data_IF_797093037059
#
_entry.id   IF_797093037059
#
_cell.length_a   1.000
_cell.length_b   1.000
_cell.length_c   1.000
_cell.angle_alpha   90.00
_cell.angle_beta   90.00
_cell.angle_gamma   90.00
#
_symmetry.space_group_name_H-M   'P 1'
#
loop_
_entity.id
_entity.type
_entity.pdbx_description
1 polymer ?
#
# COMPACT_ATOMS: atom_id res chain seq x y z
N UNK A 1 -10.16 1.25 89.67
CA UNK A 1 -10.47 1.83 91.27
C UNK A 1 -11.39 3.12 90.96
N UNK A 2 -12.62 2.71 91.14
CA UNK A 2 -14.06 3.90 91.23
C UNK A 2 -14.19 4.57 92.01
N UNK A 3 -14.46 5.57 91.77
CA UNK A 3 -14.63 6.95 93.21
C UNK A 3 -15.97 6.96 93.13
N UNK A 4 -17.04 6.65 94.35
CA UNK A 4 -18.09 6.91 94.42
C UNK A 4 -18.63 8.01 95.09
N UNK A 5 -18.89 8.84 94.84
CA UNK A 5 -19.92 10.10 94.97
C UNK A 5 -20.89 10.66 95.08
N UNK A 6 -21.32 11.40 96.06
CA UNK A 6 -22.72 12.03 95.65
C UNK A 6 -23.55 13.06 96.75
N UNK A 7 -24.56 12.91 97.10
CA UNK A 7 -25.61 13.40 97.86
C UNK A 7 -26.49 12.37 98.59
N UNK A 8 -26.34 12.13 99.35
CA UNK A 8 -27.80 10.89 100.25
C UNK A 8 -28.43 12.08 100.38
N UNK A 9 -30.02 11.32 99.48
CA UNK A 9 -31.32 11.88 100.18
C UNK A 9 -31.97 11.06 100.18
N UNK A 10 -33.16 10.85 100.92
CA UNK A 10 -34.23 10.23 101.09
C UNK A 10 -35.11 10.08 99.59
N UNK A 11 -36.58 9.31 99.90
CA UNK A 11 -37.06 9.44 98.87
C UNK A 11 -37.93 10.77 98.59
N UNK A 12 -37.73 11.82 99.61
CA UNK A 12 -38.77 13.18 99.07
C UNK A 12 -37.82 13.80 98.84
N UNK A 13 -36.31 13.51 98.75
CA UNK A 13 -34.97 14.24 98.63
C UNK A 13 -34.74 15.20 99.31
N UNK A 14 -34.75 14.57 100.64
CA UNK A 14 -34.49 15.77 101.92
C UNK A 14 -32.68 15.08 102.33
N UNK A 15 -31.99 15.85 102.22
CA UNK A 15 -30.36 15.18 103.07
C UNK A 15 -30.72 14.20 104.37
N UNK A 16 -29.61 13.13 104.13
CA UNK A 16 -29.57 12.49 104.96
C UNK A 16 -28.36 12.75 105.49
N UNK A 17 -27.94 12.88 106.64
CA UNK A 17 -26.43 13.77 106.96
C UNK A 17 -26.60 12.22 108.82
N UNK A 18 -25.54 12.82 109.30
CA UNK A 18 -25.16 11.54 109.92
C UNK A 18 -25.02 10.49 110.14
N UNK A 19 -25.01 9.89 109.00
CA UNK A 19 -24.98 8.08 108.55
C UNK A 19 -23.61 7.57 107.89
N UNK A 20 -23.46 6.65 108.21
CA UNK A 20 -22.44 5.90 107.63
C UNK A 20 -22.96 4.38 106.56
N UNK A 21 -21.99 4.73 105.26
CA UNK A 21 -22.28 3.74 104.33
C UNK A 21 -21.38 2.69 104.84
N UNK A 22 -21.62 1.60 104.91
CA UNK A 22 -20.77 0.46 104.86
C UNK A 22 -20.79 -0.66 103.67
N UNK A 23 -19.45 -0.75 103.04
CA UNK A 23 -19.34 -1.74 102.09
C UNK A 23 -18.65 -2.81 102.32
N UNK A 24 -19.28 -4.20 102.45
CA UNK A 24 -18.83 -5.12 103.02
C UNK A 24 -18.22 -6.32 101.59
N UNK A 25 -17.56 -6.79 101.21
CA UNK A 25 -17.14 -7.27 100.09
C UNK A 25 -17.43 -8.73 100.27
N UNK A 26 -17.78 -9.13 99.54
CA UNK A 26 -18.53 -10.49 99.51
C UNK A 26 -17.84 -11.50 99.11
N UNK A 27 -16.21 -11.50 99.04
CA UNK A 27 -15.27 -12.12 98.18
C UNK A 27 -13.92 -11.55 98.89
N UNK A 28 -12.78 -12.33 99.05
CA UNK A 28 -11.56 -11.62 99.40
C UNK A 28 -11.08 -11.98 97.75
N UNK A 29 -10.13 -10.44 97.20
CA UNK A 29 -9.77 -10.22 95.94
C UNK A 29 -8.37 -10.10 96.16
N UNK A 30 -7.62 -10.42 95.07
CA UNK A 30 -5.94 -9.69 95.04
C UNK A 30 -5.53 -8.45 95.85
N UNK A 31 -6.87 -7.94 95.94
CA UNK A 31 -6.86 -6.18 96.24
C UNK A 31 -7.31 -5.58 97.53
N UNK A 32 -8.70 -6.85 97.68
CA UNK A 32 -9.71 -6.57 98.99
C UNK A 32 -9.98 -7.72 100.08
N UNK A 33 -9.58 -7.59 100.82
CA UNK A 33 -10.63 -8.67 101.60
C UNK A 33 -11.55 -8.89 102.16
N UNK A 34 -12.67 -10.07 102.46
CA UNK A 34 -13.85 -9.79 102.72
C UNK A 34 -14.16 -9.26 103.95
N UNK A 35 -13.79 -7.84 104.44
CA UNK A 35 -14.36 -7.09 105.25
C UNK A 35 -15.28 -6.22 105.43
N UNK A 36 -15.48 -5.36 106.30
CA UNK A 36 -16.30 -3.97 106.18
C UNK A 36 -15.28 -2.51 106.08
N UNK A 37 -15.86 -2.01 105.44
CA UNK A 37 -15.30 -0.37 105.14
C UNK A 37 -16.47 -0.12 105.23
N UNK A 38 -16.03 0.88 106.50
CA UNK A 38 -17.18 2.36 106.49
C UNK A 38 -17.15 3.61 106.34
N UNK A 39 -17.75 4.61 105.11
CA UNK A 39 -17.60 5.54 105.05
C UNK A 39 -18.40 6.89 105.67
N UNK A 40 -18.24 7.56 106.69
CA UNK A 40 -18.53 9.02 107.18
C UNK A 40 -19.24 9.47 105.76
N UNK A 41 -20.37 10.20 106.36
CA UNK A 41 -21.22 11.14 104.90
C UNK A 41 -21.53 12.31 106.12
N UNK A 42 -20.80 12.87 105.33
CA UNK A 42 -20.49 14.89 105.81
C UNK A 42 -22.22 15.09 106.10
N UNK A 43 -22.08 16.53 107.01
CA UNK A 43 -23.38 16.94 107.16
C UNK A 43 -24.29 17.69 106.56
N UNK A 44 -23.75 17.75 105.47
CA UNK A 44 -24.24 18.59 104.32
C UNK A 44 -25.04 16.91 103.13
N UNK A 45 -24.76 15.71 103.03
CA UNK A 45 -25.04 14.49 102.71
C UNK A 45 -24.11 14.14 101.99
N UNK A 46 -22.70 14.84 102.11
CA UNK A 46 -22.20 13.98 100.65
C UNK A 46 -21.15 13.29 100.84
N UNK A 47 -21.04 12.25 100.10
CA UNK A 47 -19.95 11.05 100.51
C UNK A 47 -18.79 11.22 99.37
N UNK A 48 -18.38 10.70 99.88
CA UNK A 48 -17.09 9.84 98.93
C UNK A 48 -15.85 8.60 99.06
N UNK A 49 -16.65 7.83 98.57
CA UNK A 49 -15.26 6.61 98.55
C UNK A 49 -14.72 6.22 97.47
N UNK A 50 -13.47 5.52 97.38
CA UNK A 50 -12.45 5.02 96.64
C UNK A 50 -12.56 4.12 96.80
N UNK A 51 -13.49 3.35 95.94
CA UNK A 51 -13.88 1.44 95.71
C UNK A 51 -12.93 0.65 94.83
N UNK A 52 -12.53 -0.34 95.05
CA UNK A 52 -11.53 -1.43 94.53
C UNK A 52 -12.43 -2.08 94.17
N UNK A 53 -11.88 -2.81 92.81
CA UNK A 53 -12.81 -3.98 92.57
C UNK A 53 -13.50 -4.96 92.82
N UNK A 54 -14.56 -5.14 93.68
CA UNK A 54 -15.32 -6.71 94.02
C UNK A 54 -16.78 -6.42 93.70
N UNK A 55 -17.43 -7.06 94.38
CA UNK A 55 -18.80 -7.23 94.83
C UNK A 55 -19.10 -7.04 96.38
N UNK A 56 -19.80 -5.81 96.69
CA UNK A 56 -19.95 -5.28 97.51
C UNK A 56 -21.35 -5.15 98.24
N UNK A 57 -21.90 -6.23 99.73
CA UNK A 57 -23.51 -5.74 99.71
C UNK A 57 -23.36 -4.16 100.53
N UNK A 58 -24.15 -3.30 100.10
CA UNK A 58 -24.04 -1.88 100.80
C UNK A 58 -25.03 -1.62 101.66
N UNK A 59 -24.72 -1.16 103.04
CA UNK A 59 -25.60 -0.99 104.41
C UNK A 59 -25.68 0.49 104.43
N UNK A 60 -26.45 1.39 105.20
CA UNK A 60 -26.39 2.69 105.45
C UNK A 60 -26.67 2.16 107.36
N UNK A 61 -26.18 2.80 107.70
CA UNK A 61 -26.43 3.01 109.36
C UNK A 61 -26.57 4.33 109.65
N UNK A 62 -27.62 4.57 110.18
CA UNK A 62 -28.36 6.08 110.48
C UNK A 62 -28.35 5.75 112.13
N UNK A 63 -27.79 7.50 112.51
CA UNK A 63 -27.72 7.08 114.52
C UNK A 63 -29.38 6.94 114.95
N UNK A 64 -29.60 6.10 115.95
CA UNK A 64 -30.64 5.81 116.41
C UNK A 64 -31.42 4.79 115.95
N UNK A 65 -31.24 4.38 113.96
CA UNK A 65 -31.96 2.98 113.42
C UNK A 65 -30.90 1.89 113.13
N UNK A 66 -31.76 1.08 113.02
CA UNK A 66 -30.80 -0.21 112.54
C UNK A 66 -30.48 -0.50 111.60
N UNK A 67 -28.85 -0.90 111.18
CA UNK A 67 -28.58 -0.68 109.78
C UNK A 67 -29.38 -1.39 108.78
N UNK A 68 -29.68 -0.37 107.42
CA UNK A 68 -30.64 -0.97 106.90
C UNK A 68 -29.85 -1.57 104.95
N UNK A 69 -29.63 -2.32 104.63
CA UNK A 69 -29.67 -3.04 103.56
C UNK A 69 -29.37 -2.01 102.68
N UNK A 70 -28.68 -2.04 101.52
CA UNK A 70 -29.09 -0.82 100.69
C UNK A 70 -29.34 -1.48 99.21
N UNK A 71 -28.81 -2.71 99.14
CA UNK A 71 -28.47 -3.73 98.11
C UNK A 71 -26.84 -4.47 98.05
N UNK A 72 -26.58 -4.88 96.74
CA UNK A 72 -25.39 -4.96 96.29
C UNK A 72 -25.08 -4.33 94.85
N UNK A 73 -23.57 -3.74 95.03
CA UNK A 73 -23.05 -3.23 93.98
C UNK A 73 -21.58 -4.06 93.67
N UNK A 74 -21.49 -4.02 92.35
CA UNK A 74 -20.14 -4.24 91.21
C UNK A 74 -19.91 -3.41 91.05
N UNK A 75 -18.59 -3.55 91.24
CA UNK A 75 -17.21 -2.47 90.89
C UNK A 75 -16.06 -3.27 90.33
N UNK A 76 -16.25 -2.91 88.86
CA UNK A 76 -15.14 -3.42 87.63
C UNK A 76 -13.88 -2.69 87.71
N UNK A 77 -12.69 -3.34 87.58
CA UNK A 77 -11.26 -2.40 87.27
C UNK A 77 -11.75 -1.22 86.16
N UNK A 78 -12.71 -1.17 85.03
CA UNK A 78 -12.97 -0.01 84.08
C UNK A 78 -13.95 0.50 84.41
N UNK A 79 -15.11 0.47 85.80
CA UNK A 79 -15.69 1.20 86.02
C UNK A 79 -15.64 2.81 86.67
N UNK A 80 -16.46 3.52 85.69
CA UNK A 80 -16.22 4.91 85.91
C UNK A 80 -16.96 5.15 87.18
N UNK A 81 -16.75 6.29 87.35
CA UNK A 81 -17.00 7.37 88.27
C UNK A 81 -18.33 7.56 88.83
N UNK A 82 -18.84 7.36 89.30
CA UNK A 82 -20.42 7.68 89.31
C UNK A 82 -21.00 7.77 91.18
N UNK A 83 -22.23 8.20 91.41
CA UNK A 83 -23.18 8.53 92.31
C UNK A 83 -23.10 6.64 92.68
N UNK A 84 -23.65 6.63 94.51
CA UNK A 84 -23.85 5.30 95.09
C UNK A 84 -25.19 4.82 94.28
N UNK A 85 -26.27 5.63 93.89
CA UNK A 85 -27.59 5.16 92.93
C UNK A 85 -27.18 4.39 91.94
N UNK A 86 -26.13 4.91 90.93
CA UNK A 86 -25.62 4.30 89.52
C UNK A 86 -25.36 3.03 89.61
N UNK A 87 -24.75 2.81 90.63
CA UNK A 87 -23.50 1.63 91.27
C UNK A 87 -24.84 0.83 91.65
N UNK A 88 -26.32 0.91 92.20
CA UNK A 88 -27.15 -0.04 92.72
C UNK A 88 -28.15 -0.45 91.88
N UNK A 89 -27.85 0.72 90.16
CA UNK A 89 -29.18 0.86 89.52
C UNK A 89 -28.59 -0.24 88.56
N UNK A 90 -27.31 -0.41 88.31
CA UNK A 90 -26.62 -0.94 87.52
C UNK A 90 -27.02 -2.65 87.44
N UNK A 91 -27.47 -3.26 86.07
CA UNK A 91 -28.20 -4.59 86.12
C UNK A 91 -26.85 -5.49 86.85
N UNK A 92 -27.04 -6.50 87.45
CA UNK A 92 -26.17 -7.51 87.63
C UNK A 92 -25.73 -8.36 86.90
N UNK A 93 -24.90 -9.21 86.85
CA UNK A 93 -23.98 -9.80 85.77
C UNK A 93 -25.23 -10.78 85.68
N UNK A 94 -25.73 -11.92 86.29
CA UNK A 94 -27.30 -12.44 86.14
C UNK A 94 -27.88 -11.81 84.88
N UNK A 95 -28.33 -10.56 84.17
CA UNK A 95 -28.97 -10.33 83.47
C UNK A 95 -28.68 -10.20 82.22
N UNK A 96 -26.99 -10.33 82.30
CA UNK A 96 -26.26 -10.89 80.79
C UNK A 96 -26.40 -12.49 80.81
N UNK A 97 -27.56 -13.15 80.56
CA UNK A 97 -27.56 -14.57 80.11
C UNK A 97 -26.61 -14.31 78.88
N UNK A 98 -26.25 -16.39 78.76
CA UNK A 98 -25.67 -16.64 77.28
C UNK A 98 -26.50 -16.35 76.27
N UNK A 99 -27.94 -16.78 76.48
CA UNK A 99 -28.69 -15.99 75.14
C UNK A 99 -28.54 -14.94 75.04
N UNK A 100 -28.27 -13.49 75.52
CA UNK A 100 -28.32 -12.99 75.42
C UNK A 100 -27.07 -12.36 74.23
N UNK A 101 -25.95 -12.76 74.60
CA UNK A 101 -24.80 -12.76 74.32
C UNK A 101 -24.88 -13.79 72.83
N UNK A 102 -25.57 -14.27 72.78
CA UNK A 102 -25.68 -15.72 71.60
C UNK A 102 -26.71 -14.92 70.73
N UNK A 103 -27.58 -13.92 70.87
CA UNK A 103 -28.38 -13.07 70.12
C UNK A 103 -27.61 -12.02 69.55
N UNK A 104 -26.14 -11.16 70.22
CA UNK A 104 -25.70 -10.51 70.04
C UNK A 104 -24.23 -10.18 68.95
N UNK A 105 -23.90 -12.19 69.20
CA UNK A 105 -22.75 -13.18 68.51
C UNK A 105 -23.74 -13.30 66.94
N UNK A 106 -24.94 -13.38 67.16
CA UNK A 106 -26.19 -13.82 65.38
C UNK A 106 -25.89 -13.01 65.02
N UNK A 107 -26.46 -11.90 66.00
CA UNK A 107 -26.73 -10.46 64.54
C UNK A 107 -25.37 -9.73 64.42
N UNK A 108 -24.55 -9.53 64.91
CA UNK A 108 -22.83 -9.52 64.44
C UNK A 108 -22.58 -10.45 62.81
N UNK A 109 -22.76 -11.69 63.04
CA UNK A 109 -22.45 -12.95 62.14
C UNK A 109 -23.10 -12.51 60.64
N UNK A 110 -24.57 -12.30 61.28
CA UNK A 110 -25.78 -11.83 60.29
C UNK A 110 -25.54 -10.33 59.08
N UNK A 111 -25.14 -9.50 60.41
CA UNK A 111 -24.26 -8.14 59.51
C UNK A 111 -23.20 -8.48 58.71
N UNK A 112 -22.05 -9.80 59.58
CA UNK A 112 -21.39 -9.62 58.26
C UNK A 112 -20.96 -10.34 57.42
N UNK A 113 -22.31 -11.27 57.05
CA UNK A 113 -22.18 -12.21 56.09
C UNK A 113 -23.22 -11.36 54.88
N UNK A 114 -24.01 -10.22 55.42
CA UNK A 114 -24.78 -9.48 54.75
C UNK A 114 -23.56 -8.19 54.07
N UNK A 115 -22.70 -7.96 54.74
CA UNK A 115 -21.62 -7.12 54.25
C UNK A 115 -20.91 -7.80 53.17
N UNK A 116 -20.59 -9.23 53.40
CA UNK A 116 -20.05 -10.05 52.53
C UNK A 116 -20.73 -9.87 51.06
N UNK A 117 -22.14 -10.11 51.42
CA UNK A 117 -22.43 -10.52 50.35
C UNK A 117 -22.82 -9.21 49.02
N UNK A 118 -23.10 -7.75 50.10
CA UNK A 118 -23.04 -6.65 49.52
C UNK A 118 -21.23 -6.50 48.68
N UNK A 119 -20.15 -7.12 48.94
CA UNK A 119 -19.02 -6.89 48.51
C UNK A 119 -18.89 -7.45 47.61
N UNK A 120 -19.64 -8.69 47.38
CA UNK A 120 -19.54 -9.54 45.94
C UNK A 120 -20.98 -8.95 45.15
N UNK A 121 -21.57 -8.39 45.29
CA UNK A 121 -22.70 -7.82 44.60
C UNK A 121 -21.96 -6.17 43.89
N UNK A 122 -20.84 -6.18 44.55
CA UNK A 122 -20.34 -4.53 44.06
C UNK A 122 -19.39 -5.13 42.90
N UNK A 123 -18.18 -6.18 43.56
CA UNK A 123 -17.68 -6.59 42.39
C UNK A 123 -18.24 -7.29 40.89
N UNK A 124 -19.53 -7.71 41.35
CA UNK A 124 -20.50 -8.03 40.17
C UNK A 124 -20.73 -7.24 39.16
N UNK A 125 -21.07 -5.87 39.54
CA UNK A 125 -21.48 -4.61 39.04
C UNK A 125 -20.44 -4.18 38.45
N UNK A 126 -18.95 -3.97 39.09
CA UNK A 126 -17.94 -3.65 38.55
C UNK A 126 -17.69 -4.17 37.16
N UNK A 127 -17.50 -5.71 37.28
CA UNK A 127 -17.72 -6.54 36.11
C UNK A 127 -18.48 -6.19 34.85
N UNK A 128 -20.01 -5.89 35.30
CA UNK A 128 -20.60 -5.71 34.59
C UNK A 128 -20.43 -4.44 33.46
N UNK A 129 -19.86 -3.41 34.47
CA UNK A 129 -19.51 -2.20 33.84
C UNK A 129 -18.71 -2.16 32.68
N UNK A 130 -17.25 -2.96 33.72
CA UNK A 130 -16.28 -3.56 32.25
C UNK A 130 -17.04 -4.32 31.18
N UNK A 131 -17.44 -4.92 31.35
CA UNK A 131 -17.87 -5.68 30.05
C UNK A 131 -18.90 -5.08 29.07
N UNK A 132 -19.74 -4.10 29.80
CA UNK A 132 -20.52 -3.11 29.12
C UNK A 132 -20.16 -2.24 28.45
N UNK A 133 -18.58 -1.40 28.64
CA UNK A 133 -17.18 -0.47 28.29
C UNK A 133 -16.77 -1.27 27.24
N UNK A 134 -16.47 -2.72 26.99
CA UNK A 134 -16.10 -3.32 26.45
C UNK A 134 -16.78 -3.83 25.46
N UNK A 135 -18.29 -3.51 25.27
CA UNK A 135 -19.10 -4.07 24.41
C UNK A 135 -19.11 -2.65 23.48
N UNK A 136 -19.34 -1.71 24.50
CA UNK A 136 -19.52 -0.32 23.53
C UNK A 136 -17.99 0.42 22.81
N UNK A 137 -16.99 -0.21 23.26
CA UNK A 137 -15.79 -0.41 22.42
C UNK A 137 -16.20 -1.04 20.85
N UNK A 138 -16.31 -2.50 21.25
CA UNK A 138 -16.52 -3.49 19.89
C UNK A 138 -18.00 -2.50 19.16
N UNK A 139 -18.62 -2.13 19.62
CA UNK A 139 -20.12 -1.52 18.72
C UNK A 139 -19.07 -0.28 17.98
N UNK A 140 -18.17 0.62 18.49
CA UNK A 140 -17.81 1.70 17.90
C UNK A 140 -16.74 1.21 16.99
N UNK A 141 -15.88 0.63 17.53
CA UNK A 141 -15.09 -0.51 16.42
C UNK A 141 -15.85 -0.90 15.02
N UNK A 142 -16.97 -1.70 15.32
CA UNK A 142 -17.55 -1.78 14.54
C UNK A 142 -18.36 -0.94 13.18
N UNK A 143 -18.70 0.16 13.90
CA UNK A 143 -19.04 1.19 12.97
C UNK A 143 -18.22 1.57 12.20
N UNK A 144 -16.82 1.92 13.09
CA UNK A 144 -16.05 2.49 11.86
C UNK A 144 -15.25 1.43 11.07
N UNK A 145 -15.27 0.05 11.02
CA UNK A 145 -15.20 -0.59 10.12
C UNK A 145 -16.19 -0.56 9.00
N UNK A 146 -17.54 -0.57 8.70
CA UNK A 146 -18.55 -0.34 8.03
C UNK A 146 -18.36 1.24 7.51
N UNK A 147 -17.58 1.95 7.89
CA UNK A 147 -17.61 3.20 7.20
C UNK A 147 -16.46 3.26 6.51
N UNK A 148 -14.92 2.36 7.00
CA UNK A 148 -14.15 2.03 5.82
C UNK A 148 -14.46 0.79 4.44
N UNK A 149 -15.79 0.24 5.03
CA UNK A 149 -15.70 -0.48 3.78
C UNK A 149 -17.05 -0.08 2.84
N UNK A 150 -17.04 1.25 3.58
CA UNK A 150 -18.43 2.21 2.16
C UNK A 150 -17.12 3.00 1.54
N UNK A 151 -16.15 3.59 1.86
CA UNK A 151 -15.00 4.17 1.21
C UNK A 151 -14.46 3.22 0.72
N UNK A 152 -14.15 1.99 0.99
CA UNK A 152 -13.56 1.17 -0.10
C UNK A 152 -14.13 0.75 -1.29
N UNK A 153 -15.79 0.34 -0.77
CA UNK A 153 -16.75 0.07 -2.04
C UNK A 153 -17.08 1.19 -3.31
N UNK A 154 -16.99 2.86 -2.57
CA UNK A 154 -17.24 3.92 -3.46
C UNK A 154 -15.13 4.01 -4.21
N UNK A 155 -14.37 3.36 -3.98
CA UNK A 155 -12.73 3.37 -4.98
C UNK A 155 -12.91 2.58 -5.47
N UNK A 156 -13.45 0.97 -5.58
CA UNK A 156 -14.17 0.27 -6.24
C UNK A 156 -15.01 0.52 -7.48
N UNK A 157 -16.06 1.28 -7.30
CA UNK A 157 -16.97 1.66 -7.78
C UNK A 157 -16.19 3.19 -9.02
N UNK A 158 -15.15 3.40 -8.42
CA UNK A 158 -14.51 4.96 -9.20
C UNK A 158 -13.60 3.77 -10.15
N UNK A 159 -13.00 2.60 -9.73
CA UNK A 159 -11.72 2.23 -10.44
C UNK A 159 -12.49 1.21 -11.15
N UNK A 160 -13.81 0.47 -11.45
CA UNK A 160 -14.44 0.03 -12.49
C UNK A 160 -14.55 1.05 -13.61
N UNK A 161 -15.22 2.77 -12.91
CA UNK A 161 -15.82 3.84 -14.23
C UNK A 161 -14.40 4.01 -15.33
N UNK A 162 -13.37 4.09 -14.34
CA UNK A 162 -12.09 4.36 -15.10
C UNK A 162 -11.71 3.19 -16.03
N UNK A 163 -11.85 2.06 -15.39
CA UNK A 163 -11.88 1.10 -16.63
C UNK A 163 -12.87 1.04 -17.37
N UNK A 164 -13.46 0.70 -17.32
CA UNK A 164 -14.84 1.36 -18.51
C UNK A 164 -14.38 2.40 -19.24
N UNK A 165 -13.68 3.30 -19.21
CA UNK A 165 -13.53 4.73 -19.69
C UNK A 165 -12.48 4.33 -20.59
N UNK A 166 -11.36 3.44 -20.37
CA UNK A 166 -9.96 3.11 -21.08
C UNK A 166 -10.42 1.97 -21.90
N UNK A 167 -11.89 1.00 -21.68
CA UNK A 167 -11.82 -0.16 -22.62
C UNK A 167 -12.51 0.57 -23.68
N UNK A 168 -13.47 2.10 -23.10
CA UNK A 168 -14.19 2.28 -24.77
C UNK A 168 -13.34 3.19 -25.80
N UNK A 169 -12.26 3.87 -24.95
CA UNK A 169 -11.15 4.36 -25.69
C UNK A 169 -9.98 3.39 -26.53
N UNK A 170 -9.64 2.26 -25.90
CA UNK A 170 -9.03 1.00 -26.61
C UNK A 170 -10.05 0.40 -27.54
N UNK A 171 -11.33 0.55 -27.74
CA UNK A 171 -12.34 0.06 -28.38
C UNK A 171 -12.00 1.24 -29.44
N UNK A 172 -12.08 2.29 -29.91
CA UNK A 172 -12.47 3.54 -31.05
C UNK A 172 -10.93 3.73 -30.98
N UNK A 173 -9.88 3.46 -30.62
CA UNK A 173 -8.26 3.00 -31.40
C UNK A 173 -8.31 1.82 -31.70
N UNK A 174 -8.86 0.65 -31.94
CA UNK A 174 -9.14 -0.10 -32.43
C UNK A 174 -9.56 0.04 -33.93
N UNK A 175 -10.79 0.58 -34.05
CA UNK A 175 -11.78 1.46 -35.13
C UNK A 175 -10.78 2.06 -35.97
N UNK A 176 -10.16 3.36 -35.13
CA UNK A 176 -9.18 3.93 -36.00
C UNK A 176 -8.30 3.01 -36.68
N UNK A 177 -7.74 2.24 -35.93
CA UNK A 177 -6.15 1.51 -36.80
C UNK A 177 -7.03 0.65 -38.08
N UNK A 178 -8.15 0.32 -37.84
CA UNK A 178 -8.74 -0.62 -38.87
C UNK A 178 -9.31 0.34 -40.36
N UNK A 179 -9.54 1.64 -40.16
CA UNK A 179 -9.73 2.63 -41.13
C UNK A 179 -8.21 2.80 -41.76
N UNK A 180 -7.27 2.88 -40.37
CA UNK A 180 -6.15 3.33 -41.67
C UNK A 180 -5.48 2.21 -42.15
N UNK A 181 -5.62 0.90 -41.80
CA UNK A 181 -5.13 -0.19 -42.85
C UNK A 181 -6.03 -0.38 -44.03
N UNK A 182 -7.45 -0.59 -43.88
CA UNK A 182 -8.61 0.03 -44.87
C UNK A 182 -7.50 0.65 -46.25
N UNK A 183 -7.61 1.93 -45.31
CA UNK A 183 -6.89 3.26 -46.48
C UNK A 183 -5.50 2.72 -47.32
N UNK A 184 -4.85 2.43 -46.03
CA UNK A 184 -3.33 1.51 -46.89
C UNK A 184 -3.59 0.20 -47.93
N UNK A 185 -4.86 -0.56 -47.13
CA UNK A 185 -4.81 -1.44 -48.39
C UNK A 185 -5.45 -0.96 -49.73
N UNK A 186 -6.44 -0.32 -49.90
CA UNK A 186 -6.75 0.69 -51.11
C UNK A 186 -5.54 1.53 -51.85
N UNK A 187 -4.66 2.20 -50.81
CA UNK A 187 -3.83 2.75 -51.19
C UNK A 187 -2.73 1.70 -52.38
N UNK A 188 -2.51 0.04 -51.43
CA UNK A 188 -1.48 -0.77 -52.35
C UNK A 188 -2.30 -0.55 -53.42
N UNK A 189 -3.15 -0.89 -53.57
CA UNK A 189 -4.49 -1.85 -54.52
C UNK A 189 -4.15 -1.11 -56.00
N UNK A 190 -4.23 0.60 -55.48
CA UNK A 190 -3.80 1.92 -56.65
C UNK A 190 -2.43 1.95 -57.06
N UNK A 191 -1.14 1.33 -56.27
CA UNK A 191 -0.09 1.42 -56.59
C UNK A 191 0.12 0.38 -57.53
N UNK A 192 -0.25 -0.89 -57.50
CA UNK A 192 -0.31 -2.11 -58.23
C UNK A 192 -0.95 -1.94 -59.62
N UNK A 193 -2.37 -1.09 -59.53
CA UNK A 193 -2.49 -1.05 -60.68
C UNK A 193 -1.62 0.00 -61.62
N UNK A 194 -1.14 0.72 -61.03
CA UNK A 194 0.17 2.13 -61.89
C UNK A 194 0.46 1.22 -62.00
N UNK A 195 1.45 0.42 -61.04
CA UNK A 195 2.52 -0.17 -61.55
C UNK A 195 2.23 -1.30 -63.10
N UNK A 196 1.12 -1.68 -63.16
CA UNK A 196 0.47 -2.92 -64.21
C UNK A 196 0.85 -1.97 -65.23
N UNK A 197 -0.06 -0.22 -65.28
CA UNK A 197 -0.08 -0.10 -66.36
C UNK A 197 0.88 0.59 -66.99
N UNK A 198 2.06 1.38 -65.96
CA UNK A 198 3.62 1.39 -66.50
C UNK A 198 3.97 0.15 -67.50
N UNK A 199 4.01 -1.28 -66.72
CA UNK A 199 4.32 -1.94 -67.70
C UNK A 199 3.88 -2.36 -68.78
N UNK A 200 2.47 -1.94 -69.10
CA UNK A 200 1.52 -2.01 -70.75
C UNK A 200 2.50 -1.04 -71.14
N UNK A 201 2.25 -0.05 -70.51
CA UNK A 201 2.99 1.22 -71.43
C UNK A 201 4.44 1.01 -71.77
N UNK A 202 5.79 0.27 -71.03
CA UNK A 202 6.68 -0.08 -71.71
C UNK A 202 6.83 -1.30 -72.87
N UNK A 203 5.86 -1.89 -72.55
CA UNK A 203 5.46 -3.31 -73.87
C UNK A 203 5.07 -2.44 -75.18
N UNK A 204 4.26 -1.40 -74.78
CA UNK A 204 3.62 -0.85 -76.01
C UNK A 204 5.34 0.05 -76.20
N UNK A 205 5.70 0.45 -76.05
CA UNK A 205 7.37 1.21 -76.44
C UNK A 205 8.53 0.27 -77.07
N UNK A 206 8.25 -0.75 -76.62
CA UNK A 206 8.81 -2.03 -76.90
C UNK A 206 8.63 -2.25 -78.45
N UNK A 207 7.33 -2.72 -78.59
CA UNK A 207 6.53 -2.91 -79.97
C UNK A 207 7.17 -2.02 -80.76
N UNK A 208 6.94 -0.23 -80.73
CA UNK A 208 7.07 0.58 -81.43
C UNK A 208 8.85 0.92 -81.79
N UNK A 209 9.68 0.84 -80.57
CA UNK A 209 11.22 1.08 -80.60
C UNK A 209 11.20 -0.54 -82.26
N UNK A 210 10.78 -1.55 -82.50
CA UNK A 210 10.34 -3.10 -83.14
C UNK A 210 10.30 -2.14 -84.45
N UNK A 211 9.29 -1.98 -84.57
CA UNK A 211 8.51 -1.10 -85.65
C UNK A 211 9.78 -0.04 -86.00
N UNK A 212 10.35 0.67 -85.73
CA UNK A 212 11.19 1.82 -85.47
C UNK A 212 12.58 1.01 -86.27
N UNK A 213 13.17 0.27 -86.31
CA UNK A 213 14.18 -0.78 -86.35
C UNK A 213 13.92 -1.07 -87.67
N UNK A 214 12.60 -2.11 -88.21
CA UNK A 214 12.26 -2.08 -89.40
C UNK A 214 12.34 -1.22 -90.27
N UNK A 215 11.35 0.11 -89.92
CA UNK A 215 11.32 0.96 -90.79
C UNK A 215 12.72 1.53 -91.49
N UNK A 216 13.93 1.17 -90.49
CA UNK A 216 15.32 1.92 -90.46
C UNK A 216 16.14 0.70 -91.67
N UNK A 217 15.72 -0.81 -91.83
CA UNK A 217 16.21 -1.55 -92.49
C UNK A 217 15.67 -1.29 -93.60
N UNK A 218 14.14 -0.99 -93.98
CA UNK A 218 13.73 -1.09 -95.22
C UNK A 218 14.34 0.58 -96.26
N UNK A 219 14.43 1.72 -95.09
CA UNK A 219 15.38 3.04 -95.59
C UNK A 219 16.64 2.37 -95.90
N UNK A 220 17.30 1.68 -95.28
CA UNK A 220 18.71 1.10 -95.46
C UNK A 220 18.82 0.33 -97.26
N UNK A 221 17.47 -0.43 -97.15
CA UNK A 221 17.48 -1.45 -98.23
C UNK A 221 17.26 -0.46 -99.26
N UNK A 222 16.29 0.69 -99.56
CA UNK A 222 15.73 1.49 -100.33
C UNK A 222 17.02 2.58 -101.14
N UNK A 223 17.56 2.94 -100.02
CA UNK A 223 18.72 3.66 -100.35
C UNK A 223 20.02 3.20 -100.83
N UNK A 224 19.96 1.45 -100.54
CA UNK A 224 21.14 0.81 -101.25
C UNK A 224 20.68 0.41 -103.10
N UNK A 225 19.13 0.30 -103.32
CA UNK A 225 18.39 0.53 -104.17
C UNK A 225 18.70 1.58 -104.91
N UNK A 226 18.22 2.42 -104.56
CA UNK A 226 18.52 4.06 -105.03
C UNK A 226 20.08 4.27 -105.78
N UNK A 227 21.12 4.21 -105.14
CA UNK A 227 22.26 3.81 -105.13
C UNK A 227 22.61 2.95 -106.57
N UNK A 228 21.87 1.60 -106.62
CA UNK A 228 22.52 1.32 -108.27
C UNK A 228 21.51 1.43 -109.17
N UNK A 229 20.18 2.13 -108.97
CA UNK A 229 19.83 2.50 -109.99
C UNK A 229 20.70 4.21 -110.32
N UNK A 230 21.04 4.34 -109.58
CA UNK A 230 21.69 5.84 -110.28
C UNK A 230 23.56 5.48 -110.53
N UNK A 231 23.59 4.04 -110.11
CA UNK A 231 25.10 3.68 -110.73
C UNK A 231 24.31 3.14 -112.35
N UNK A 232 23.47 2.65 -112.35
CA UNK A 232 23.03 2.01 -113.89
C UNK A 232 22.55 3.00 -114.77
N UNK A 233 22.06 4.15 -114.45
CA UNK A 233 21.69 5.54 -115.47
C UNK A 233 23.55 6.08 -115.57
N UNK A 234 24.46 6.32 -114.62
CA UNK A 234 25.42 6.90 -115.18
C UNK A 234 25.76 6.07 -116.06
N UNK A 235 25.95 5.09 -115.86
CA UNK A 235 26.28 3.60 -117.30
C UNK A 235 25.68 4.13 -118.34
N UNK A 236 24.30 4.22 -118.72
CA UNK A 236 23.64 4.72 -120.07
C UNK A 236 23.80 6.22 -120.57
N UNK A 237 24.62 7.14 -119.70
CA UNK A 237 24.79 8.32 -120.26
C UNK A 237 26.07 8.41 -121.56
N UNK A 238 25.30 8.71 -122.46
CA UNK A 238 26.39 8.74 -123.96
C UNK A 238 26.85 10.05 -123.95
N UNK A 239 28.00 10.30 -123.93
CA UNK A 239 29.46 11.33 -123.13
C UNK A 239 29.71 12.30 -125.02
N UNK A 240 28.91 11.64 -126.08
CA UNK A 240 29.22 12.41 -127.20
C UNK A 240 28.05 13.60 -127.28
N UNK A 241 27.19 13.73 -126.55
CA UNK A 241 26.44 14.77 -126.51
C UNK A 241 26.66 16.19 -125.62
N UNK A 242 27.44 15.85 -124.79
CA UNK A 242 28.23 16.90 -123.59
C UNK A 242 29.37 18.12 -123.94
N UNK A 243 29.23 18.82 -124.77
CA UNK A 243 30.12 19.93 -125.56
C UNK A 243 29.06 21.35 -125.77
N UNK A 244 29.43 21.73 -124.87
CA UNK A 244 29.30 23.16 -124.89
C UNK A 244 28.14 23.86 -124.12
N UNK A 245 28.25 24.40 -122.97
CA UNK A 245 27.67 25.64 -122.51
C UNK A 245 28.49 26.05 -121.06
N UNK A 246 28.70 27.61 -121.13
CA UNK A 246 29.31 28.25 -120.77
C UNK A 246 29.43 28.88 -119.18
N UNK A 247 30.10 28.84 -118.20
CA UNK A 247 30.59 29.96 -117.22
C UNK A 247 29.38 30.06 -116.04
N UNK A 248 29.34 29.56 -115.04
CA UNK A 248 29.59 30.26 -113.18
C UNK A 248 29.97 29.51 -112.50
N UNK A 249 30.51 30.60 -111.42
CA UNK A 249 30.94 29.96 -110.10
C UNK A 249 30.22 29.51 -109.41
N UNK A 250 29.81 27.89 -108.79
CA UNK A 250 28.51 27.51 -107.89
C UNK A 250 29.38 27.53 -106.41
N UNK A 251 28.86 28.51 -105.43
CA UNK A 251 28.85 28.88 -103.94
C UNK A 251 28.81 27.60 -103.30
N UNK A 252 29.36 27.32 -102.27
CA UNK A 252 29.22 26.48 -101.45
C UNK A 252 29.11 26.97 -100.36
N UNK A 253 27.70 26.39 -99.56
CA UNK A 253 27.39 26.93 -98.11
C UNK A 253 27.47 26.13 -97.13
N UNK A 254 28.34 26.44 -96.02
CA UNK A 254 28.91 26.00 -94.88
C UNK A 254 27.81 25.69 -93.99
N UNK A 255 27.20 24.63 -93.36
CA UNK A 255 26.68 24.28 -92.40
C UNK A 255 26.47 23.56 -91.05
N UNK A 256 27.58 23.73 -90.42
CA UNK A 256 27.79 22.74 -88.83
C UNK A 256 26.34 22.59 -88.39
N UNK A 257 25.84 21.69 -87.72
CA UNK A 257 24.75 21.13 -86.59
C UNK A 257 25.25 21.19 -85.29
N UNK A 258 25.24 21.60 -84.02
CA UNK A 258 25.65 21.32 -82.84
C UNK A 258 24.70 20.73 -82.01
N UNK A 259 24.72 19.31 -81.74
CA UNK A 259 23.50 18.91 -80.83
C UNK A 259 24.10 18.69 -79.14
N UNK A 260 22.81 19.44 -78.81
CA UNK A 260 23.12 19.13 -77.27
C UNK A 260 21.83 18.41 -76.96
N UNK A 261 22.62 17.15 -75.66
CA UNK A 261 21.63 16.12 -75.06
C UNK A 261 20.99 16.92 -74.16
N UNK A 262 19.90 16.52 -73.80
CA UNK A 262 18.98 17.17 -72.52
C UNK A 262 18.82 15.56 -71.60
N UNK A 263 19.22 16.41 -70.13
CA UNK A 263 19.14 15.21 -68.71
C UNK A 263 17.75 14.72 -68.65
N UNK A 264 16.95 13.89 -68.79
CA UNK A 264 16.30 13.39 -68.26
C UNK A 264 16.21 13.17 -66.86
N UNK A 265 15.54 13.97 -65.45
CA UNK A 265 15.65 13.68 -64.14
C UNK A 265 14.55 12.39 -63.63
N UNK A 266 14.27 11.38 -63.57
CA UNK A 266 13.68 10.24 -62.93
C UNK A 266 14.11 9.67 -62.09
N UNK A 267 13.46 10.11 -60.80
CA UNK A 267 12.90 9.09 -59.48
C UNK A 267 12.33 9.28 -58.83
N UNK A 268 11.01 8.70 -58.85
CA UNK A 268 10.29 8.81 -56.92
C UNK A 268 10.49 7.98 -56.73
N UNK A 269 11.53 7.79 -55.04
CA UNK A 269 11.86 7.03 -54.64
C UNK A 269 10.77 6.77 -53.49
N UNK A 270 10.18 5.47 -53.79
CA UNK A 270 9.81 5.15 -51.98
C UNK A 270 10.64 4.80 -51.28
N UNK A 271 11.52 5.81 -50.72
CA UNK A 271 12.64 5.28 -49.76
C UNK A 271 12.42 5.98 -48.55
N UNK A 272 12.99 4.81 -47.47
CA UNK A 272 13.01 4.81 -46.05
C UNK A 272 13.23 6.29 -45.37
N UNK A 273 12.87 6.88 -44.68
CA UNK A 273 13.23 7.89 -44.29
C UNK A 273 14.44 8.39 -43.67
N UNK A 274 15.51 9.38 -43.20
CA UNK A 274 16.40 9.44 -42.70
C UNK A 274 15.67 9.64 -41.37
N UNK A 275 16.07 8.82 -40.36
CA UNK A 275 15.85 8.90 -38.39
C UNK A 275 15.11 7.65 -38.80
N UNK A 276 14.58 7.02 -39.60
CA UNK A 276 13.43 6.05 -39.05
C UNK A 276 14.36 4.70 -38.39
N UNK A 277 13.90 4.61 -37.16
CA UNK A 277 13.91 3.26 -36.53
C UNK A 277 13.28 2.36 -36.44
N UNK A 278 13.86 1.06 -36.29
CA UNK A 278 12.85 -0.08 -36.42
C UNK A 278 13.90 -1.37 -35.74
N UNK A 279 12.71 -2.44 -35.43
CA UNK A 279 13.82 -3.66 -35.16
C UNK A 279 13.87 -4.43 -36.77
N UNK A 280 15.26 -5.12 -36.87
CA UNK A 280 15.52 -5.38 -38.17
C UNK A 280 15.96 -7.18 -37.27
N UNK A 281 15.76 -8.14 -38.19
CA UNK A 281 16.19 -9.85 -38.36
C UNK A 281 17.26 -10.08 -38.45
N UNK A 282 18.27 -9.26 -39.23
CA UNK A 282 19.81 -8.56 -39.46
C UNK A 282 20.51 -8.91 -38.40
N UNK A 283 21.85 -9.17 -38.56
CA UNK A 283 23.12 -9.08 -37.56
C UNK A 283 23.19 -8.10 -37.65
N UNK A 284 24.01 -7.38 -36.46
CA UNK A 284 24.74 -6.33 -36.68
C UNK A 284 25.87 -5.74 -37.82
N UNK A 285 26.54 -6.88 -37.91
CA UNK A 285 27.54 -6.87 -39.27
C UNK A 285 26.71 -7.35 -40.57
N UNK A 286 25.22 -7.28 -40.61
CA UNK A 286 24.91 -7.78 -41.99
C UNK A 286 23.57 -6.81 -42.18
N UNK A 287 23.62 -5.55 -41.56
CA UNK A 287 22.66 -4.56 -41.92
C UNK A 287 22.87 -4.28 -43.20
N UNK A 288 21.65 -4.38 -44.12
CA UNK A 288 21.64 -3.43 -45.16
C UNK A 288 21.74 -1.50 -45.22
N UNK A 289 22.39 -1.72 -46.62
CA UNK A 289 23.10 0.21 -46.74
C UNK A 289 22.48 0.75 -45.99
N UNK A 290 23.25 2.25 -45.60
CA UNK A 290 22.38 2.94 -45.12
C UNK A 290 21.21 2.78 -43.72
N UNK A 291 21.82 1.58 -43.31
CA UNK A 291 20.96 1.79 -41.50
C UNK A 291 22.52 0.98 -41.10
N UNK A 292 22.10 1.68 -39.69
CA UNK A 292 23.20 2.01 -38.42
C UNK A 292 22.63 1.14 -36.84
N UNK A 293 23.16 0.14 -36.60
CA UNK A 293 22.91 -0.42 -35.29
C UNK A 293 22.98 0.57 -34.22
N UNK A 294 21.70 1.23 -33.13
CA UNK A 294 21.05 1.75 -32.37
C UNK A 294 22.20 1.71 -31.03
N UNK A 295 23.48 1.78 -30.89
CA UNK A 295 23.91 1.69 -29.98
C UNK A 295 24.70 2.54 -29.01
N UNK A 296 24.21 4.15 -29.40
CA UNK A 296 25.13 5.31 -28.94
C UNK A 296 26.78 5.61 -29.58
N UNK A 297 27.00 4.61 -30.61
CA UNK A 297 28.33 4.67 -31.36
C UNK A 297 28.50 6.64 -31.64
N UNK A 298 29.85 6.58 -31.79
CA UNK A 298 29.81 8.14 -32.44
C UNK A 298 30.51 8.15 -33.69
N UNK A 299 29.57 9.04 -34.54
CA UNK A 299 30.33 9.19 -35.75
C UNK A 299 31.19 10.92 -35.74
N UNK A 300 32.21 11.07 -36.68
CA UNK A 300 32.88 12.20 -36.51
C UNK A 300 31.72 13.22 -37.70
N UNK A 301 31.56 14.32 -36.94
CA UNK A 301 30.47 15.02 -37.19
C UNK A 301 30.45 15.66 -38.81
N UNK A 302 31.75 15.43 -39.54
CA UNK A 302 32.38 16.05 -40.72
C UNK A 302 31.75 14.15 -41.46
N UNK A 303 31.78 13.36 -40.87
CA UNK A 303 31.04 12.00 -42.06
C UNK A 303 29.98 12.23 -42.48
N UNK A 304 29.69 11.37 -43.89
CA UNK A 304 27.99 11.12 -43.65
C UNK A 304 27.33 10.44 -43.17
N UNK A 305 27.56 9.93 -42.41
CA UNK A 305 26.38 9.19 -41.01
C UNK A 305 26.57 10.88 -39.91
N UNK A 306 27.58 11.35 -39.76
CA UNK A 306 27.36 12.16 -38.74
C UNK A 306 26.48 13.59 -39.32
N UNK A 307 26.63 13.69 -40.70
CA UNK A 307 25.92 15.18 -41.41
C UNK A 307 24.67 14.86 -41.92
N UNK A 308 24.48 13.19 -41.67
CA UNK A 308 22.96 12.42 -41.79
C UNK A 308 22.03 12.52 -40.35
N UNK A 309 22.84 12.33 -39.40
CA UNK A 309 22.24 12.37 -37.97
C UNK A 309 22.19 14.29 -37.75
N UNK A 310 23.08 15.14 -37.92
CA UNK A 310 22.73 16.47 -37.96
C UNK A 310 21.83 17.27 -38.47
N UNK A 311 21.20 16.76 -39.43
CA UNK A 311 20.24 17.16 -40.07
C UNK A 311 19.23 16.94 -39.59
N UNK A 312 18.79 16.03 -38.73
CA UNK A 312 17.54 15.66 -38.06
C UNK A 312 17.61 17.00 -37.53
N UNK A 313 16.46 16.67 -36.75
CA UNK A 313 15.45 18.26 -36.30
C UNK A 313 15.85 18.16 -35.00
N UNK A 314 15.82 19.51 -34.19
CA UNK A 314 16.21 19.90 -33.01
C UNK A 314 15.83 18.87 -31.74
N UNK A 315 14.67 18.57 -32.24
CA UNK A 315 13.59 18.21 -31.82
C UNK A 315 13.65 16.80 -31.46
N UNK A 316 14.12 15.96 -32.63
CA UNK A 316 13.86 14.30 -32.83
C UNK A 316 15.61 14.08 -31.89
N UNK A 317 16.58 14.85 -32.08
CA UNK A 317 17.73 15.29 -31.80
C UNK A 317 17.64 15.26 -30.07
N UNK A 318 17.17 15.58 -29.48
CA UNK A 318 16.69 15.59 -27.82
C UNK A 318 16.02 14.80 -27.15
N UNK A 319 14.92 14.80 -27.90
CA UNK A 319 13.81 13.25 -27.83
C UNK A 319 14.98 12.04 -28.02
N UNK A 320 15.54 11.85 -28.48
CA UNK A 320 16.60 10.60 -29.06
C UNK A 320 17.80 10.61 -28.27
N UNK A 321 18.19 11.62 -27.63
CA UNK A 321 19.59 11.86 -26.85
C UNK A 321 20.90 12.22 -27.83
N UNK A 322 20.61 12.00 -28.80
CA UNK A 322 21.66 12.47 -30.15
C UNK A 322 22.08 13.97 -29.75
N UNK A 323 23.64 14.06 -29.45
CA UNK A 323 24.28 14.82 -28.66
C UNK A 323 25.93 14.95 -29.65
N UNK A 324 26.14 16.24 -29.57
CA UNK A 324 27.43 16.39 -30.66
C UNK A 324 28.41 16.67 -29.28
N UNK A 325 29.67 15.96 -29.37
CA UNK A 325 30.61 15.99 -28.13
C UNK A 325 31.85 16.23 -29.07
N UNK A 326 32.91 16.82 -27.85
CA UNK A 326 34.20 17.70 -28.72
C UNK A 326 35.07 16.76 -28.14
N UNK A 327 36.12 15.26 -28.51
CA UNK A 327 36.83 14.30 -28.25
C UNK A 327 38.36 14.71 -29.12
N UNK A 328 39.28 15.01 -28.61
CA UNK A 328 40.77 15.54 -28.68
C UNK A 328 40.50 16.28 -30.12
N UNK A 329 39.79 17.47 -30.02
CA UNK A 329 39.62 18.97 -30.43
C UNK A 329 38.94 18.45 -31.91
N UNK A 330 38.78 17.03 -32.37
CA UNK A 330 37.13 16.78 -33.14
C UNK A 330 35.42 16.32 -32.71
N UNK A 331 34.77 16.77 -33.31
CA UNK A 331 33.56 17.06 -33.19
C UNK A 331 32.94 15.75 -33.25
N UNK A 332 32.39 15.00 -32.59
CA UNK A 332 31.49 13.90 -32.94
C UNK A 332 30.19 14.20 -32.66
N UNK A 333 28.90 13.13 -33.19
CA UNK A 333 27.67 12.99 -32.95
C UNK A 333 27.59 11.33 -32.95
N UNK A 334 26.21 11.18 -31.90
CA UNK A 334 25.68 9.80 -31.51
C UNK A 334 25.04 9.68 -32.10
N UNK A 335 24.37 8.06 -32.34
CA UNK A 335 23.28 7.65 -33.11
C UNK A 335 22.67 7.04 -31.71
N UNK A 336 21.24 6.79 -31.39
CA UNK A 336 20.75 6.52 -30.32
C UNK A 336 21.08 5.58 -29.85
N UNK A 337 20.62 5.17 -28.80
CA UNK A 337 20.74 3.93 -28.00
C UNK A 337 19.02 3.38 -28.00
N UNK A 338 19.26 2.57 -28.38
CA UNK A 338 17.82 1.02 -27.53
C UNK A 338 18.48 0.53 -26.54
N UNK A 339 19.34 0.53 -25.72
CA UNK A 339 19.75 0.26 -24.73
C UNK A 339 19.56 1.33 -23.16
N UNK A 340 19.48 0.77 -21.56
CA UNK A 340 19.59 1.02 -20.94
C UNK A 340 20.94 1.70 -20.28
N UNK A 341 21.33 2.10 -19.15
CA UNK A 341 22.90 2.17 -18.86
C UNK A 341 23.41 0.81 -18.35
N UNK A 342 22.24 -0.16 -17.92
CA UNK A 342 22.57 -1.60 -17.67
C UNK A 342 23.10 -2.40 -18.73
N UNK A 343 22.60 -2.36 -20.00
CA UNK A 343 22.85 -2.92 -21.04
C UNK A 343 21.50 -3.90 -21.48
N UNK A 344 20.27 -3.81 -20.87
CA UNK A 344 19.11 -3.97 -21.04
C UNK A 344 18.66 -3.13 -22.24
N UNK A 345 17.75 -3.76 -23.13
CA UNK A 345 16.88 -3.52 -24.65
C UNK A 345 15.82 -2.52 -23.93
N UNK A 346 15.61 -1.57 -24.21
CA UNK A 346 13.85 -1.12 -24.44
C UNK A 346 12.87 -1.63 -24.84
N UNK A 347 11.53 -1.62 -24.72
CA UNK A 347 10.36 -2.23 -25.38
C UNK A 347 10.19 -1.06 -26.03
N UNK A 348 9.58 -0.83 -27.06
CA UNK A 348 9.41 0.38 -27.51
C UNK A 348 7.83 0.47 -27.87
N UNK A 349 6.99 1.19 -27.02
CA UNK A 349 5.67 1.68 -26.99
C UNK A 349 5.41 2.74 -27.33
N UNK A 350 3.65 2.81 -27.75
CA UNK A 350 3.12 3.89 -28.06
C UNK A 350 3.12 4.73 -27.32
N UNK A 351 3.43 6.13 -27.73
CA UNK A 351 3.25 7.90 -26.65
C UNK A 351 1.71 7.31 -25.84
N UNK A 352 1.55 8.21 -24.79
CA UNK A 352 0.13 8.30 -24.16
C UNK A 352 -0.24 9.56 -24.15
N UNK A 353 0.46 10.54 -24.96
CA UNK A 353 -0.19 12.39 -24.85
C UNK A 353 0.56 12.79 -24.12
N UNK A 354 0.89 12.35 -22.59
CA UNK A 354 0.66 12.80 -21.47
C UNK A 354 2.26 12.51 -21.07
N UNK A 355 2.41 12.13 -19.63
CA UNK A 355 3.86 12.14 -19.24
C UNK A 355 4.89 10.65 -20.34
N UNK A 356 4.23 9.63 -21.25
CA UNK A 356 4.65 9.25 -21.89
C UNK A 356 4.64 9.80 -23.36
N UNK A 357 6.34 10.87 -23.20
CA UNK A 357 6.20 11.49 -24.74
C UNK A 357 7.31 10.22 -25.56
N UNK A 358 8.03 10.90 -26.51
CA UNK A 358 8.66 10.39 -27.63
C UNK A 358 9.87 10.36 -26.70
N UNK A 359 10.94 9.34 -27.17
CA UNK A 359 12.24 9.48 -26.07
C UNK A 359 12.27 9.40 -24.47
N UNK A 360 11.31 9.64 -24.06
CA UNK A 360 10.80 9.50 -22.63
C UNK A 360 11.01 7.64 -22.69
N UNK A 361 12.19 7.12 -21.30
CA UNK A 361 12.05 6.22 -20.73
C UNK A 361 11.22 5.63 -19.55
N UNK A 362 10.74 4.19 -19.21
CA UNK A 362 9.90 3.92 -18.59
C UNK A 362 10.71 2.81 -17.89
N UNK A 363 10.81 2.93 -16.58
CA UNK A 363 11.71 1.56 -16.17
C UNK A 363 10.68 0.54 -15.36
N UNK A 364 11.11 -0.74 -15.41
CA UNK A 364 10.16 -1.94 -15.03
C UNK A 364 9.65 -1.46 -14.17
N UNK A 365 7.66 -1.78 -14.24
CA UNK A 365 6.99 -2.10 -13.29
C UNK A 365 5.86 -2.87 -13.44
N UNK A 366 5.57 -3.56 -12.40
CA UNK A 366 4.45 -4.52 -12.38
C UNK A 366 3.13 -3.57 -11.75
N UNK A 367 2.06 -4.09 -11.89
CA UNK A 367 1.17 -3.57 -11.08
C UNK A 367 0.88 -3.91 -10.34
N UNK A 368 0.43 -2.80 -8.64
CA UNK A 368 0.25 -3.50 -7.25
C UNK A 368 -0.28 -4.87 -7.43
N UNK A 369 -0.01 -5.66 -6.69
CA UNK A 369 -0.07 -7.27 -5.93
C UNK A 369 -0.66 -7.11 -4.81
N UNK A 370 -1.89 -6.90 -4.20
CA UNK A 370 -2.02 -7.62 -2.52
C UNK A 370 -2.72 -8.27 -2.69
N UNK A 371 -2.67 -9.20 -1.83
CA UNK A 371 -3.48 -10.31 -1.15
C UNK A 371 -2.92 -10.32 0.52
N UNK A 372 -4.15 -10.55 1.42
CA UNK A 372 -4.40 -11.01 2.99
C UNK A 372 -4.43 -12.48 3.39
N UNK A 373 -3.89 -12.87 4.18
CA UNK A 373 -4.00 -14.22 3.96
C UNK A 373 -3.81 -14.92 5.41
N UNK A 374 -4.91 -14.83 6.04
CA UNK A 374 -5.05 -15.26 7.40
C UNK A 374 -5.17 -16.57 7.74
N UNK A 375 -4.28 -17.24 8.42
CA UNK A 375 -3.95 -18.53 8.74
C UNK A 375 -4.14 -18.75 9.98
N UNK A 376 -5.02 -19.44 10.70
CA UNK A 376 -5.28 -20.44 11.54
C UNK A 376 -4.39 -21.61 11.62
N UNK A 377 -4.62 -22.28 13.22
CA UNK A 377 -3.45 -23.36 13.36
C UNK A 377 -4.49 -24.44 13.18
N UNK A 378 -3.99 -25.01 11.12
CA UNK A 378 -4.07 -26.64 10.86
C UNK A 378 -3.13 -27.37 10.84
N UNK A 379 -3.07 -28.10 11.69
CA UNK A 379 -2.09 -30.06 12.12
C UNK A 379 -2.26 -30.25 10.19
N UNK A 380 -0.81 -30.25 9.73
CA UNK A 380 -0.21 -30.91 8.89
C UNK A 380 -0.69 -29.85 7.57
N UNK A 381 -0.27 -28.46 7.93
CA UNK A 381 -0.69 -27.85 6.77
C UNK A 381 0.36 -28.03 5.67
N UNK A 382 1.47 -28.61 5.38
CA UNK A 382 2.38 -29.05 4.15
C UNK A 382 1.92 -29.79 3.70
N UNK A 383 0.62 -30.21 3.96
CA UNK A 383 -0.12 -31.72 3.01
C UNK A 383 -0.89 -30.84 2.13
N UNK A 384 -1.45 -29.45 2.41
CA UNK A 384 -2.43 -28.57 1.54
C UNK A 384 -1.79 -27.53 0.87
N UNK A 385 -0.54 -27.55 1.07
CA UNK A 385 0.30 -26.32 0.55
C UNK A 385 0.68 -27.16 -1.31
N UNK A 386 0.35 -26.48 -2.58
CA UNK A 386 0.56 -26.79 -3.71
C UNK A 386 0.59 -25.91 -4.56
N UNK A 387 1.58 -26.02 -5.73
CA UNK A 387 2.04 -24.75 -6.82
C UNK A 387 3.14 -23.92 -5.95
N UNK A 388 2.34 -22.47 -6.02
CA UNK A 388 3.04 -21.22 -5.80
C UNK A 388 3.11 -21.55 -4.29
N UNK A 389 2.37 -22.02 -3.31
CA UNK A 389 2.23 -22.22 -1.73
C UNK A 389 3.41 -23.29 -1.27
N UNK A 390 3.97 -23.21 -0.59
CA UNK A 390 4.33 -23.87 0.79
C UNK A 390 4.33 -24.06 2.27
N UNK A 391 4.10 -25.08 3.14
CA UNK A 391 3.71 -24.69 3.92
C UNK A 391 4.71 -24.35 4.99
N UNK A 392 5.15 -23.49 5.86
CA UNK A 392 6.32 -23.56 6.44
C UNK A 392 5.87 -23.35 8.24
N UNK A 393 7.06 -22.99 8.93
CA UNK A 393 6.72 -22.51 10.42
C UNK A 393 6.56 -21.48 10.40
N UNK A 394 5.37 -20.83 11.28
CA UNK A 394 5.05 -19.60 11.58
C UNK A 394 6.28 -18.72 11.57
N UNK A 395 6.93 -17.43 10.76
CA UNK A 395 7.91 -16.52 11.71
C UNK A 395 7.80 -15.66 12.90
N UNK A 396 6.26 -15.66 12.89
CA UNK A 396 5.92 -14.26 14.11
C UNK A 396 5.01 -15.16 15.01
N UNK A 397 4.78 -16.56 15.79
CA UNK A 397 3.72 -17.17 16.16
C UNK A 397 2.72 -16.50 17.66
N UNK A 398 3.62 -15.12 17.84
CA UNK A 398 3.18 -14.62 19.01
C UNK A 398 1.86 -13.57 18.25
N UNK A 399 2.02 -13.35 17.14
CA UNK A 399 1.22 -12.03 16.83
C UNK A 399 -0.08 -12.90 15.89
N UNK A 400 -0.08 -14.55 16.06
CA UNK A 400 -1.12 -15.42 15.16
C UNK A 400 -2.69 -14.82 15.79
N UNK A 401 -3.68 -15.48 15.19
CA UNK A 401 -4.96 -15.32 15.82
C UNK A 401 -5.23 -15.81 16.83
N UNK A 402 -4.33 -16.92 17.15
CA UNK A 402 -4.35 -17.89 18.30
C UNK A 402 -3.14 -17.94 18.88
N UNK A 403 -3.27 -17.96 20.24
CA UNK A 403 -1.81 -17.72 20.96
C UNK A 403 -1.64 -19.16 20.81
N UNK A 404 0.04 -19.22 20.76
CA UNK A 404 1.00 -20.92 20.64
C UNK A 404 0.07 -21.68 21.92
N UNK A 405 -0.31 -22.36 22.04
CA UNK A 405 -0.72 -23.83 22.82
C UNK A 405 1.24 -24.42 23.39
N UNK A 406 1.44 -23.67 24.08
CA UNK A 406 3.22 -24.00 24.66
C UNK A 406 3.35 -25.29 24.13
N UNK A 407 3.25 -26.50 23.04
CA UNK A 407 3.63 -27.19 23.37
C UNK A 407 3.21 -27.81 21.07
N UNK A 408 3.00 -27.29 20.74
CA UNK A 408 2.61 -27.17 19.54
C UNK A 408 3.13 -25.95 18.53
N UNK A 409 4.10 -26.46 17.13
CA UNK A 409 4.60 -25.48 16.42
C UNK A 409 3.28 -24.74 15.57
N UNK A 410 3.65 -23.54 15.80
CA UNK A 410 2.25 -22.58 14.31
C UNK A 410 3.21 -22.59 13.25
N UNK A 411 2.06 -22.52 12.55
CA UNK A 411 2.45 -22.80 10.62
C UNK A 411 1.88 -21.87 9.92
N UNK A 412 2.70 -21.58 8.77
CA UNK A 412 2.61 -20.69 8.36
C UNK A 412 2.50 -20.38 6.66
N UNK A 413 1.89 -20.33 5.31
CA UNK A 413 2.25 -20.27 4.06
C UNK A 413 3.19 -19.29 3.19
N UNK A 414 4.25 -19.80 2.81
CA UNK A 414 5.28 -18.83 1.68
C UNK A 414 4.81 -19.46 0.88
N UNK A 415 4.86 -17.99 0.08
CA UNK A 415 4.17 -17.52 -1.53
C UNK A 415 5.67 -17.67 -2.01
N UNK A 416 5.95 -18.63 -2.94
CA UNK A 416 6.76 -18.83 -4.22
C UNK A 416 6.84 -18.76 -5.64
N UNK A 417 6.17 -17.40 -6.50
CA UNK A 417 5.64 -18.16 -7.91
C UNK A 417 6.74 -18.89 -8.31
N UNK A 418 8.10 -18.73 -8.05
CA UNK A 418 9.25 -19.67 -8.97
C UNK A 418 9.08 -21.00 -9.15
N UNK A 419 8.33 -21.43 -7.74
CA UNK A 419 7.86 -23.10 -7.90
C UNK A 419 7.13 -23.88 -8.87
N UNK A 420 6.06 -22.75 -10.25
CA UNK A 420 5.18 -23.04 -10.93
C UNK A 420 5.33 -22.14 -12.13
N UNK A 421 6.52 -21.46 -11.97
CA UNK A 421 6.81 -20.15 -12.60
C UNK A 421 8.62 -20.28 -13.37
N UNK A 422 8.74 -20.28 -14.44
CA UNK A 422 10.57 -19.91 -14.66
C UNK A 422 10.44 -18.20 -14.19
N UNK A 423 11.64 -18.50 -13.44
CA UNK A 423 12.10 -17.05 -12.87
C UNK A 423 13.80 -16.00 -14.27
N UNK A 424 13.49 -14.86 -13.98
CA UNK A 424 15.03 -14.42 -14.64
C UNK A 424 15.01 -13.40 -13.96
N UNK A 425 16.49 -12.40 -14.05
CA UNK A 425 17.02 -11.16 -13.53
C UNK A 425 16.08 -10.15 -13.76
N UNK A 426 14.88 -10.55 -14.82
CA UNK A 426 13.87 -9.03 -15.51
C UNK A 426 12.51 -10.67 -15.70
N UNK A 427 11.39 -9.25 -15.32
CA UNK A 427 10.01 -9.83 -15.89
C UNK A 427 9.69 -9.33 -17.43
N UNK A 428 9.62 -10.50 -18.14
CA UNK A 428 9.70 -10.11 -19.68
C UNK A 428 8.43 -11.33 -19.88
N UNK A 429 7.92 -11.04 -20.95
CA UNK A 429 6.94 -12.24 -21.75
C UNK A 429 7.98 -12.99 -22.56
N UNK A 430 8.02 -13.50 -23.27
CA UNK A 430 7.68 -14.69 -24.43
C UNK A 430 8.60 -13.65 -25.97
N UNK A 431 9.53 -13.27 -25.99
CA UNK A 431 10.11 -12.51 -26.68
C UNK A 431 11.43 -13.37 -27.66
N UNK A 432 11.36 -12.17 -29.07
CA UNK A 432 12.27 -12.73 -29.67
C UNK A 432 13.82 -11.57 -30.16
N UNK A 433 15.00 -11.92 -30.11
CA UNK A 433 16.31 -11.02 -30.71
C UNK A 433 15.91 -10.44 -31.67
N UNK A 434 16.21 -8.83 -31.88
CA UNK A 434 16.23 -8.26 -33.15
C UNK A 434 17.19 -6.81 -33.17
N UNK A 435 17.98 -6.81 -34.02
CA UNK A 435 19.10 -5.40 -33.79
C UNK A 435 17.93 -4.35 -34.15
N UNK A 436 18.00 -3.76 -32.99
CA UNK A 436 17.41 -2.02 -32.96
C UNK A 436 18.40 -1.12 -34.02
N UNK A 437 18.09 -0.87 -34.82
CA UNK A 437 18.65 0.14 -36.13
C UNK A 437 18.14 1.46 -36.33
N UNK A 438 18.74 2.51 -36.91
CA UNK A 438 18.37 3.95 -37.72
C UNK A 438 19.07 3.82 -39.11
N UNK A 439 17.92 4.39 -40.03
CA UNK A 439 18.46 4.68 -41.01
C UNK A 439 18.76 5.88 -41.26
N UNK A 440 20.07 5.98 -41.90
CA UNK A 440 20.73 7.15 -42.34
C UNK A 440 20.80 7.42 -43.86
N UNK A 441 20.72 6.28 -44.77
CA UNK A 441 20.90 6.68 -46.12
C UNK A 441 22.18 6.80 -46.91
N UNK A 442 23.31 6.67 -45.59
CA UNK A 442 24.50 6.91 -45.95
C UNK A 442 25.65 5.59 -45.73
#
# INVERSE_FOLDING_TARGET
>A
MAKISGILTDGAGKIINNCTIELYAKRTTNKVLAQTQAFEVAENGSYTMNVLPCDYEVKLIINGFPPKKLGTIQVFSDSADGTLNDFLLNPSESEITPAVVQQVIDARNHANKSAEKAADVEKNIKKIENTTNQYAQLAKTSADNAKLSETNSENNAQSARESATTATNASAAASNSENTANSHAESARLSATASANSAAQSRNSAVLAQQSENNAKQSEQNAAKSAEDARQYASSIDSSNFIKKTGEESQSINGSLIVRESIRCDRIFNGDMIGDQRLMPFRREELPFGWYFRNGDNFLLSSPQGQALNRLSTNYKNDHNITIKTIDGQQYINVPTAFASDGRGFFERAVDGTNRQVGSAEGDAIRDIWGHFDTGVVDNHYMYSRGAFSGSNAIYPENGAFEQKKDWPAFGYDFHASNVVPTAHENRPINIGMTPVIYLGV
#
